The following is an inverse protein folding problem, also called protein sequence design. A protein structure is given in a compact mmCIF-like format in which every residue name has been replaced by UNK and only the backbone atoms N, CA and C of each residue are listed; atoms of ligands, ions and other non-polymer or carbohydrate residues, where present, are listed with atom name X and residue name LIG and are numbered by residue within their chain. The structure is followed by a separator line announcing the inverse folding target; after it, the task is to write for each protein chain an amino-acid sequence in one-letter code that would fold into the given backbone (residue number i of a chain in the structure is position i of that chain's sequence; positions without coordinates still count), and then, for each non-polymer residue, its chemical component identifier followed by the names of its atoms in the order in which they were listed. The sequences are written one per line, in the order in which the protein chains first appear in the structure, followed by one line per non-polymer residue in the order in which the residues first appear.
data_IF_377785059980
#
_entry.id   IF_377785059980
#
_cell.length_a   1.000
_cell.length_b   1.000
_cell.length_c   1.000
_cell.angle_alpha   90.00
_cell.angle_beta   90.00
_cell.angle_gamma   90.00
#
_symmetry.space_group_name_H-M   'P 1'
#
loop_
_entity.id
_entity.type
_entity.pdbx_description
1 polymer ?
#
# COMPACT_ATOMS: atom_id res chain seq x y z
N UNK A 1 9.86 15.98 11.68
CA UNK A 1 8.56 15.07 11.48
C UNK A 1 8.78 14.41 9.79
N UNK A 2 8.64 13.09 9.78
CA UNK A 2 9.63 12.52 8.64
C UNK A 2 8.35 12.15 7.62
N UNK A 3 8.84 12.64 6.18
CA UNK A 3 7.82 11.93 5.39
C UNK A 3 8.40 11.56 4.01
N UNK A 4 9.88 11.17 4.64
CA UNK A 4 10.40 10.83 3.50
C UNK A 4 11.25 9.43 3.84
N UNK A 5 10.93 8.17 2.75
CA UNK A 5 11.10 6.99 3.08
C UNK A 5 12.59 6.55 1.79
N UNK A 6 13.35 5.89 2.15
CA UNK A 6 14.20 5.29 1.43
C UNK A 6 15.93 6.19 1.82
N UNK A 7 17.04 5.19 1.11
CA UNK A 7 18.27 5.59 1.21
C UNK A 7 18.53 5.52 0.15
N UNK A 8 19.09 4.74 -0.86
CA UNK A 8 19.44 5.29 -2.49
C UNK A 8 18.27 5.74 -3.06
N UNK A 9 17.02 5.51 -3.30
CA UNK A 9 15.93 5.88 -4.20
C UNK A 9 14.87 6.28 -2.64
N UNK A 10 15.17 7.65 -2.41
CA UNK A 10 14.10 7.79 -1.77
C UNK A 10 12.55 8.88 -2.35
N UNK A 11 11.57 8.89 -1.64
CA UNK A 11 10.56 9.69 -1.63
C UNK A 11 9.94 10.38 -0.87
N UNK A 12 9.39 11.29 -1.34
CA UNK A 12 8.66 12.38 -0.11
C UNK A 12 7.08 12.54 -0.63
N UNK A 13 6.46 12.56 0.33
CA UNK A 13 5.29 12.71 0.27
C UNK A 13 4.59 14.13 0.68
N UNK A 14 4.25 14.48 0.15
CA UNK A 14 3.44 16.34 0.47
C UNK A 14 1.80 16.22 0.16
N UNK A 15 1.30 17.33 0.91
CA UNK A 15 0.10 17.36 0.56
C UNK A 15 -1.21 17.31 1.37
N UNK A 16 -2.09 17.67 1.63
CA UNK A 16 -3.08 17.43 2.08
C UNK A 16 -4.79 17.07 1.61
N UNK A 17 -5.55 16.49 1.71
CA UNK A 17 -6.48 15.88 1.03
C UNK A 17 -7.86 16.97 0.29
N UNK A 18 -7.49 18.28 1.43
CA UNK A 18 -8.27 19.30 0.99
C UNK A 18 -7.33 20.77 0.83
N UNK A 19 -6.51 20.39 0.65
CA UNK A 19 -5.30 21.62 -0.05
C UNK A 19 -5.42 21.39 -1.72
N UNK A 20 -4.76 22.53 -2.20
CA UNK A 20 -4.79 22.03 -3.48
C UNK A 20 -4.04 21.19 -4.44
N UNK A 21 -3.02 20.77 -4.07
CA UNK A 21 -2.25 19.42 -4.32
C UNK A 21 -1.98 18.29 -3.53
N UNK A 22 -2.01 17.51 -3.69
CA UNK A 22 -1.28 16.53 -3.33
C UNK A 22 0.29 16.04 -4.35
N UNK A 23 1.36 15.59 -3.76
CA UNK A 23 2.59 15.02 -4.35
C UNK A 23 3.31 14.28 -3.92
N UNK A 24 4.30 13.83 -4.56
CA UNK A 24 5.42 13.26 -4.47
C UNK A 24 6.84 13.77 -4.94
N UNK A 25 7.88 13.85 -4.22
CA UNK A 25 9.27 13.76 -4.56
C UNK A 25 9.87 12.57 -4.89
N UNK A 26 10.53 11.78 -6.24
CA UNK A 26 11.28 10.74 -6.01
C UNK A 26 12.81 11.05 -6.42
N UNK A 27 13.52 10.67 -5.67
CA UNK A 27 15.00 11.31 -5.84
C UNK A 27 15.65 9.81 -5.96
N UNK A 28 17.08 9.99 -6.81
CA UNK A 28 17.67 8.52 -6.82
C UNK A 28 17.61 7.34 -8.01
N UNK A 29 16.41 7.91 -8.72
CA UNK A 29 16.46 7.22 -9.46
C UNK A 29 17.39 7.22 -10.91
N UNK A 30 17.93 6.23 -11.71
CA UNK A 30 18.88 6.24 -12.48
C UNK A 30 18.07 7.17 -13.86
N UNK A 31 19.22 7.71 -14.57
CA UNK A 31 18.92 7.78 -15.90
C UNK A 31 18.79 7.00 -16.47
N UNK A 32 17.85 7.47 -17.78
CA UNK A 32 17.69 6.12 -18.62
C UNK A 32 16.21 5.58 -18.52
N UNK A 33 15.44 5.46 -17.04
CA UNK A 33 14.11 4.90 -16.72
C UNK A 33 12.87 5.22 -18.04
N UNK A 34 12.40 4.36 -18.69
CA UNK A 34 11.17 4.76 -19.52
C UNK A 34 9.77 5.33 -18.46
N UNK A 35 9.45 6.47 -18.58
CA UNK A 35 8.00 6.88 -18.13
C UNK A 35 6.87 6.09 -18.55
N UNK A 36 6.20 5.09 -18.20
CA UNK A 36 5.22 4.79 -19.39
C UNK A 36 3.98 5.64 -18.30
N UNK A 37 3.38 6.11 -19.14
CA UNK A 37 1.99 6.89 -18.59
C UNK A 37 0.96 6.12 -18.81
N UNK A 38 0.55 4.94 -19.63
CA UNK A 38 -0.34 4.31 -19.03
C UNK A 38 -0.17 3.15 -18.64
N UNK A 39 0.95 2.85 -18.38
CA UNK A 39 1.25 1.87 -17.00
C UNK A 39 0.81 2.68 -15.61
N UNK A 40 1.27 3.99 -15.79
CA UNK A 40 0.75 5.16 -14.16
C UNK A 40 -0.18 5.16 -14.21
N UNK A 41 -1.00 5.13 -14.99
CA UNK A 41 -2.71 5.51 -15.50
C UNK A 41 -3.57 4.35 -14.99
N UNK A 42 -3.11 3.49 -15.44
CA UNK A 42 -4.00 2.16 -15.00
C UNK A 42 -3.71 1.83 -13.29
N UNK A 43 -2.23 1.69 -12.72
CA UNK A 43 -2.56 1.57 -11.43
C UNK A 43 -3.00 2.68 -10.91
N UNK A 44 -3.30 3.78 -10.71
CA UNK A 44 -3.80 4.84 -10.53
C UNK A 44 -5.27 4.27 -11.17
N UNK A 45 -5.66 4.45 -11.58
CA UNK A 45 -7.23 3.60 -12.04
C UNK A 45 -7.65 2.50 -11.72
N UNK A 46 -6.80 1.93 -10.74
CA UNK A 46 -7.01 0.43 -9.99
C UNK A 46 -7.38 1.01 -8.08
N UNK A 47 -6.68 1.90 -8.00
CA UNK A 47 -6.96 2.60 -7.00
C UNK A 47 -8.04 3.40 -6.82
N UNK A 48 -8.80 4.21 -7.85
CA UNK A 48 -9.85 4.78 -7.70
C UNK A 48 -11.21 3.83 -6.90
N UNK A 49 -12.17 4.66 -6.56
CA UNK A 49 -12.98 3.54 -5.79
C UNK A 49 -13.84 3.29 -6.95
N UNK A 50 -14.24 2.10 -6.59
CA UNK A 50 -15.84 1.07 -7.98
C UNK A 50 -16.89 1.79 -6.35
N UNK A 51 -17.74 2.22 -7.45
CA UNK A 51 -18.78 3.21 -6.59
C UNK A 51 -19.72 2.08 -6.35
N UNK A 52 -19.66 0.74 -6.27
CA UNK A 52 -20.56 -0.36 -5.64
C UNK A 52 -20.35 -0.42 -4.47
N UNK A 53 -19.05 -0.64 -4.26
CA UNK A 53 -18.22 -1.34 -2.70
C UNK A 53 -17.81 -0.44 -1.84
N UNK A 54 -17.12 0.62 -2.40
CA UNK A 54 -17.10 2.37 -2.00
C UNK A 54 -17.41 3.63 -2.37
N UNK A 55 -16.83 4.37 -1.97
CA UNK A 55 -17.29 5.78 -1.89
C UNK A 55 -17.36 6.00 -3.10
N UNK A 56 -18.79 7.02 -3.46
CA UNK A 56 -19.01 7.52 -4.87
C UNK A 56 -18.32 8.62 -5.21
N UNK A 57 -17.22 8.88 -4.59
CA UNK A 57 -16.15 9.95 -5.29
C UNK A 57 -15.61 9.81 -6.32
N UNK A 58 -15.21 10.37 -7.23
CA UNK A 58 -14.99 10.16 -8.48
C UNK A 58 -13.86 11.47 -8.85
N UNK A 59 -12.60 11.09 -8.81
CA UNK A 59 -11.42 11.84 -8.61
C UNK A 59 -10.98 11.10 -10.16
N UNK A 60 -10.41 11.71 -10.99
CA UNK A 60 -9.70 11.73 -12.40
C UNK A 60 -8.15 11.10 -12.37
N UNK A 61 -7.99 11.83 -10.68
CA UNK A 61 -6.49 11.17 -10.47
C UNK A 61 -4.98 12.14 -11.69
N UNK A 62 -5.42 13.04 -12.60
CA UNK A 62 -4.65 13.41 -13.54
C UNK A 62 -3.25 13.88 -12.59
N UNK A 63 -2.48 13.08 -13.28
CA UNK A 63 -1.14 14.06 -12.74
C UNK A 63 -0.32 14.58 -13.91
N UNK A 64 0.80 15.42 -12.99
CA UNK A 64 1.53 16.45 -13.80
C UNK A 64 2.97 15.84 -13.20
N UNK A 65 4.14 15.77 -13.96
CA UNK A 65 5.48 15.47 -13.66
C UNK A 65 5.96 16.93 -14.30
N UNK A 66 6.76 17.49 -13.18
CA UNK A 66 7.62 18.73 -13.27
C UNK A 66 8.84 19.28 -13.61
N UNK A 67 9.59 17.81 -12.79
CA UNK A 67 10.85 17.89 -13.10
C UNK A 67 11.32 16.17 -13.09
N UNK A 68 12.61 16.26 -13.74
CA UNK A 68 13.09 14.84 -13.43
C UNK A 68 12.89 14.03 -14.82
N UNK A 69 12.20 14.65 -16.07
CA UNK A 69 11.95 14.01 -16.84
C UNK A 69 12.50 14.43 -18.22
N UNK A 70 12.62 14.42 -19.59
CA UNK A 70 12.77 14.60 -20.50
C UNK A 70 12.45 13.12 -21.49
N UNK A 71 11.74 13.61 -22.85
CA UNK A 71 11.35 12.82 -23.77
C UNK A 71 10.94 11.30 -22.84
N UNK A 72 9.98 11.39 -22.06
CA UNK A 72 9.24 10.09 -21.42
C UNK A 72 10.67 9.34 -21.20
N UNK A 73 11.50 9.93 -20.24
CA UNK A 73 12.81 8.81 -19.65
C UNK A 73 13.20 10.09 -18.48
N UNK A 74 13.60 9.16 -17.59
CA UNK A 74 14.26 9.49 -16.69
C UNK A 74 15.81 10.64 -16.79
N UNK A 75 15.68 11.34 -15.85
CA UNK A 75 17.07 12.54 -16.20
C UNK A 75 18.02 12.33 -14.74
N UNK A 76 17.77 11.53 -13.98
CA UNK A 76 18.72 11.16 -12.54
C UNK A 76 18.30 12.65 -11.98
N UNK A 77 17.37 13.41 -12.17
CA UNK A 77 17.70 14.41 -11.07
C UNK A 77 15.92 14.23 -10.62
N UNK A 78 15.22 15.03 -9.20
CA UNK A 78 14.56 14.71 -8.74
C UNK A 78 13.00 14.51 -9.34
N UNK A 79 12.59 13.54 -9.70
CA UNK A 79 11.68 13.98 -10.40
C UNK A 79 10.39 14.31 -8.94
N UNK A 80 9.53 15.34 -9.35
CA UNK A 80 8.16 15.79 -9.02
C UNK A 80 6.73 15.15 -9.46
N UNK A 81 6.26 14.61 -9.15
CA UNK A 81 4.57 14.15 -9.61
C UNK A 81 3.82 15.08 -8.71
N UNK A 82 2.74 16.08 -9.10
CA UNK A 82 1.70 16.83 -8.59
C UNK A 82 0.61 16.48 -9.19
N UNK A 83 -0.69 16.14 -8.13
CA UNK A 83 -1.99 15.94 -8.45
C UNK A 83 -2.74 16.06 -7.98
N UNK A 84 -3.68 17.29 -8.53
CA UNK A 84 -4.63 18.02 -8.01
C UNK A 84 -6.01 17.45 -7.32
N UNK A 85 -6.43 18.45 -6.46
CA UNK A 85 -7.54 18.23 -5.94
C UNK A 85 -8.87 18.34 -6.39
N UNK A 86 -9.48 17.93 -6.68
CA UNK A 86 -10.68 18.98 -7.59
C UNK A 86 -11.97 18.55 -6.63
N UNK A 87 -12.25 17.70 -6.20
CA UNK A 87 -13.84 17.45 -5.40
C UNK A 87 -13.64 17.47 -3.57
N UNK A 88 -13.37 19.02 -3.91
CA UNK A 88 -12.90 19.01 -2.37
C UNK A 88 -14.77 19.85 -1.80
N UNK A 89 -15.29 19.06 -0.66
CA UNK A 89 -16.36 19.47 -0.13
C UNK A 89 -16.09 19.79 1.26
N UNK A 90 -15.47 21.73 1.44
CA UNK A 90 -15.25 21.34 2.86
C UNK A 90 -16.09 21.63 3.93
N UNK A 91 -17.30 21.60 3.28
CA UNK A 91 -18.94 21.82 4.16
C UNK A 91 -18.80 20.66 5.35
N UNK A 92 -18.73 19.34 4.86
CA UNK A 92 -19.38 18.29 5.43
C UNK A 92 -18.53 18.10 6.64
N UNK A 93 -17.50 18.84 7.49
CA UNK A 93 -15.95 18.44 8.22
C UNK A 93 -16.58 19.71 9.38
N UNK A 94 -17.57 20.22 9.38
CA UNK A 94 -17.37 21.21 10.24
C UNK A 94 -17.41 20.85 11.76
N UNK A 95 -18.41 19.54 11.75
CA UNK A 95 -18.28 19.04 13.26
C UNK A 95 -17.17 18.16 13.85
N UNK A 96 -16.44 17.51 12.63
CA UNK A 96 -15.04 16.78 12.70
C UNK A 96 -13.79 17.57 13.81
N UNK A 97 -13.73 19.36 13.37
CA UNK A 97 -12.44 20.14 13.80
C UNK A 97 -12.38 19.71 15.32
N UNK A 98 -13.67 19.69 16.38
CA UNK A 98 -13.22 18.83 17.62
C UNK A 98 -13.80 17.79 18.10
N UNK A 99 -14.50 17.04 17.67
CA UNK A 99 -15.31 15.81 17.75
C UNK A 99 -14.31 14.52 17.24
N UNK A 100 -13.51 14.10 17.57
CA UNK A 100 -12.61 12.84 17.35
C UNK A 100 -13.18 11.52 16.83
N UNK A 101 -12.90 11.47 15.76
CA UNK A 101 -13.70 10.17 15.01
C UNK A 101 -12.54 8.88 15.82
N UNK A 102 -13.75 8.39 16.33
CA UNK A 102 -13.17 6.94 16.74
C UNK A 102 -11.85 6.34 16.08
N UNK A 103 -10.75 5.28 16.77
CA UNK A 103 -9.86 4.89 15.65
C UNK A 103 -9.06 5.89 14.46
N UNK A 104 -9.27 6.83 14.33
CA UNK A 104 -9.23 7.74 12.95
C UNK A 104 -7.74 8.86 13.86
N UNK A 105 -7.24 9.45 13.16
CA UNK A 105 -6.12 10.23 13.49
C UNK A 105 -6.26 11.31 14.46
N UNK A 106 -7.50 12.11 14.26
CA UNK A 106 -8.02 13.51 14.26
C UNK A 106 -7.38 13.98 16.07
N UNK A 107 -7.43 12.54 16.72
CA UNK A 107 -6.72 13.83 18.20
C UNK A 107 -5.54 13.60 18.55
N UNK A 108 -4.67 11.85 17.76
CA UNK A 108 -3.40 12.07 17.79
C UNK A 108 -2.43 13.27 16.70
N UNK A 109 -3.54 13.70 16.01
CA UNK A 109 -3.12 14.90 15.67
C UNK A 109 -2.80 16.07 15.85
N UNK A 110 -3.90 16.35 16.58
CA UNK A 110 -4.00 17.19 17.58
C UNK A 110 -3.34 17.72 18.47
N UNK A 111 -2.39 16.08 19.31
CA UNK A 111 -1.51 16.40 20.58
C UNK A 111 0.12 16.56 19.30
N UNK A 112 0.37 16.16 18.39
CA UNK A 112 1.54 16.39 17.56
C UNK A 112 1.22 17.48 16.76
N UNK A 113 0.63 17.97 16.06
CA UNK A 113 0.70 19.32 15.56
C UNK A 113 0.26 20.55 16.38
N UNK A 114 0.07 20.49 17.53
CA UNK A 114 -0.98 21.82 18.66
C UNK A 114 -1.91 22.21 17.41
N UNK A 115 -3.03 21.92 17.10
CA UNK A 115 -3.38 22.09 16.67
C UNK A 115 -3.24 23.30 14.79
N UNK A 116 -2.60 22.79 14.43
CA UNK A 116 -2.03 23.32 13.15
C UNK A 116 -1.99 22.38 12.16
N UNK A 117 -2.63 21.33 11.96
CA UNK A 117 -3.18 20.32 10.98
C UNK A 117 -4.12 20.51 10.20
N UNK A 118 -4.20 20.56 8.60
CA UNK A 118 -5.24 20.62 8.06
C UNK A 118 -6.38 19.68 8.64
N UNK A 119 -7.14 20.07 9.42
CA UNK A 119 -8.74 18.94 10.09
C UNK A 119 -9.12 18.39 8.75
N UNK A 120 -9.18 19.20 7.50
CA UNK A 120 -10.16 19.07 6.58
C UNK A 120 -10.12 17.44 6.05
N UNK A 121 -11.16 16.81 5.80
CA UNK A 121 -11.50 15.24 5.37
C UNK A 121 -10.28 14.45 5.82
N UNK A 122 -9.61 14.37 6.83
CA UNK A 122 -8.16 13.74 7.43
C UNK A 122 -6.71 14.50 6.51
N UNK A 123 -7.09 15.53 6.05
CA UNK A 123 -5.90 16.12 5.86
C UNK A 123 -4.50 15.06 5.04
N UNK A 124 -3.63 15.34 6.04
CA UNK A 124 -2.32 14.35 5.34
C UNK A 124 -1.87 13.10 6.24
N UNK A 125 -3.37 12.67 6.76
CA UNK A 125 -3.07 11.19 6.68
C UNK A 125 -4.65 10.50 6.31
N UNK A 126 -4.98 11.56 5.52
CA UNK A 126 -6.04 10.63 4.41
C UNK A 126 -5.60 9.72 3.54
N UNK A 127 -6.08 8.44 3.04
CA UNK A 127 -5.63 7.70 2.19
C UNK A 127 -5.83 8.32 0.49
N UNK A 128 -6.14 9.76 0.59
CA UNK A 128 -6.18 10.63 -0.86
C UNK A 128 -4.89 10.76 -1.44
N UNK A 129 -3.84 10.94 0.00
CA UNK A 129 -2.20 11.01 -0.57
C UNK A 129 -1.90 9.50 -1.01
N UNK A 130 -2.57 8.42 -0.82
CA UNK A 130 -1.83 6.98 -1.69
C UNK A 130 -1.88 7.36 -2.89
N UNK A 131 -2.56 8.55 -4.02
CA UNK A 131 -2.58 8.49 -5.04
C UNK A 131 -1.03 8.91 -5.33
N UNK A 132 -0.26 10.02 -4.85
CA UNK A 132 0.66 10.21 -5.17
C UNK A 132 1.61 8.85 -5.08
N UNK A 133 1.51 8.26 -3.89
CA UNK A 133 2.71 7.24 -3.57
C UNK A 133 2.37 5.90 -4.86
N UNK A 134 1.29 5.91 -5.40
CA UNK A 134 1.17 5.04 -6.27
C UNK A 134 1.34 5.28 -7.38
N UNK A 135 1.61 6.74 -8.16
CA UNK A 135 2.22 7.54 -8.90
C UNK A 135 3.47 6.86 -9.42
N UNK A 136 4.04 7.61 -8.02
CA UNK A 136 5.76 6.71 -7.45
C UNK A 136 5.92 5.61 -7.89
N UNK A 137 5.27 4.72 -6.74
CA UNK A 137 5.56 3.24 -6.97
C UNK A 137 5.40 2.81 -8.38
N UNK A 138 4.09 3.52 -9.36
CA UNK A 138 4.22 2.76 -10.19
C UNK A 138 5.51 3.16 -11.98
N UNK A 139 6.18 4.55 -11.39
CA UNK A 139 7.62 4.19 -12.53
C UNK A 139 8.25 3.34 -11.45
N UNK A 140 8.60 2.90 -10.64
CA UNK A 140 8.95 1.83 -9.88
C UNK A 140 9.18 0.62 -10.32
N UNK A 141 7.26 -0.15 -10.21
CA UNK A 141 7.10 -1.39 -10.62
C UNK A 141 7.36 -1.11 -12.10
N UNK A 142 7.36 -0.43 -12.52
CA UNK A 142 7.48 -1.16 -14.53
C UNK A 142 8.83 -1.41 -14.92
N UNK A 143 9.82 -0.61 -13.77
CA UNK A 143 11.57 -0.57 -14.15
C UNK A 143 11.53 -2.05 -13.40
N UNK A 144 11.63 -2.08 -12.13
CA UNK A 144 11.23 -3.47 -12.13
C UNK A 144 10.94 -4.76 -12.95
N UNK A 145 9.60 -4.63 -13.25
CA UNK A 145 9.37 -5.16 -14.33
C UNK A 145 10.33 -5.41 -15.79
N UNK A 146 11.02 -4.72 -15.98
CA UNK A 146 11.98 -4.57 -17.29
C UNK A 146 13.11 -5.47 -16.50
N UNK A 147 13.19 -5.76 -15.40
CA UNK A 147 14.64 -6.41 -14.99
C UNK A 147 14.04 -7.76 -14.50
N UNK A 148 12.46 -8.17 -14.71
CA UNK A 148 12.50 -9.84 -14.37
C UNK A 148 11.76 -9.50 -13.00
N UNK A 149 11.72 -8.64 -12.33
CA UNK A 149 10.69 -8.56 -11.07
C UNK A 149 9.87 -7.98 -11.13
N UNK A 150 8.14 -9.00 -10.81
CA UNK A 150 7.22 -9.21 -10.39
C UNK A 150 6.39 -9.11 -9.41
N UNK A 151 5.56 -8.15 -9.02
CA UNK A 151 4.59 -7.65 -7.89
C UNK A 151 3.52 -7.84 -8.10
N UNK A 152 2.56 -8.58 -7.16
CA UNK A 152 0.96 -9.05 -7.25
C UNK A 152 1.00 -8.83 -5.95
N UNK A 153 -0.38 -8.21 -5.50
CA UNK A 153 -1.33 -8.66 -4.07
C UNK A 153 -2.59 -8.90 -4.35
N UNK A 154 -2.96 -9.85 -3.76
CA UNK A 154 -4.62 -10.04 -3.86
C UNK A 154 -5.10 -10.16 -2.64
N UNK A 155 -6.83 -9.33 -2.74
CA UNK A 155 -7.32 -9.86 -1.43
C UNK A 155 -7.45 -11.25 -0.73
N UNK A 156 -6.15 -11.41 0.07
CA UNK A 156 -6.36 -12.99 0.52
C UNK A 156 -7.70 -13.48 1.86
N UNK A 157 -8.55 -12.18 2.11
CA UNK A 157 -9.19 -12.26 3.14
C UNK A 157 -9.54 -11.12 3.41
N UNK A 158 -11.69 -11.21 3.02
CA UNK A 158 -12.17 -10.26 3.21
C UNK A 158 -13.59 -10.62 4.32
N UNK A 159 -13.77 -9.79 5.08
CA UNK A 159 -15.16 -10.57 5.98
C UNK A 159 -15.50 -11.75 6.66
N UNK A 160 -13.78 -11.98 7.29
CA UNK A 160 -14.06 -13.25 7.13
C UNK A 160 -14.26 -14.43 5.87
N UNK A 161 -13.81 -13.97 4.69
CA UNK A 161 -13.99 -14.86 3.44
C UNK A 161 -12.62 -15.18 2.85
N UNK A 162 -12.17 -16.10 2.89
CA UNK A 162 -10.45 -16.37 2.79
C UNK A 162 -10.87 -16.35 0.88
N UNK A 163 -9.86 -16.25 -0.25
CA UNK A 163 -9.79 -16.21 -1.60
C UNK A 163 -8.69 -17.90 -1.30
N UNK A 164 -8.64 -18.22 -2.35
CA UNK A 164 -7.63 -19.30 -2.62
C UNK A 164 -6.26 -18.91 -2.42
N UNK A 165 -5.49 -19.57 -2.42
CA UNK A 165 -3.82 -19.79 -2.24
C UNK A 165 -3.25 -19.14 -3.79
N UNK A 166 -1.61 -18.95 -3.31
CA UNK A 166 -1.06 -18.65 -5.22
C UNK A 166 -1.07 -19.77 -5.21
N UNK A 167 -0.57 -20.11 -6.74
CA UNK A 167 -0.41 -21.26 -6.85
C UNK A 167 0.82 -20.81 -8.49
N UNK A 168 0.24 -21.09 -9.67
CA UNK A 168 1.42 -20.35 -10.65
C UNK A 168 1.54 -19.02 -10.16
N UNK A 169 2.41 -18.82 -9.80
CA UNK A 169 2.93 -17.08 -9.31
C UNK A 169 3.11 -16.21 -10.44
N UNK A 170 3.78 -16.47 -11.34
CA UNK A 170 3.69 -15.73 -12.30
C UNK A 170 2.45 -15.38 -13.31
N UNK A 171 1.49 -16.36 -13.21
CA UNK A 171 0.18 -16.21 -13.93
C UNK A 171 -0.43 -15.54 -13.21
N UNK A 172 -0.87 -15.62 -11.75
CA UNK A 172 -1.66 -15.48 -11.03
C UNK A 172 -1.15 -13.73 -10.69
N UNK A 173 -0.08 -13.32 -10.96
CA UNK A 173 0.62 -11.96 -10.55
C UNK A 173 -0.05 -11.32 -11.85
N UNK A 174 -0.02 -11.62 -12.73
CA UNK A 174 -0.77 -11.00 -13.93
C UNK A 174 -2.03 -10.75 -14.18
N UNK A 175 -3.00 -12.23 -13.92
CA UNK A 175 -4.31 -11.70 -13.68
C UNK A 175 -4.16 -11.18 -12.66
N UNK A 176 -4.09 -10.74 -11.51
CA UNK A 176 -4.33 -9.78 -10.22
C UNK A 176 -3.88 -8.85 -10.94
N UNK A 177 -2.75 -8.12 -11.58
CA UNK A 177 -2.68 -6.66 -11.77
C UNK A 177 -3.42 -6.13 -12.42
N UNK A 178 -4.42 -6.75 -13.18
CA UNK A 178 -5.77 -6.29 -14.17
C UNK A 178 -7.02 -6.23 -13.52
N UNK A 179 -7.42 -6.73 -11.91
CA UNK A 179 -8.10 -7.05 -11.66
C UNK A 179 -8.74 -5.69 -10.70
N UNK A 180 -9.92 -4.68 -10.87
CA UNK A 180 -10.31 -3.92 -9.27
C UNK A 180 -9.92 -4.77 -8.26
N UNK A 181 -11.36 -5.58 -8.35
CA UNK A 181 -11.02 -6.40 -7.16
C UNK A 181 -10.24 -7.49 -7.10
N UNK A 182 -8.91 -7.77 -6.84
CA UNK A 182 -8.20 -8.69 -7.51
C UNK A 182 -7.70 -9.79 -6.07
N UNK A 183 -8.57 -10.56 -6.64
CA UNK A 183 -8.86 -12.04 -6.02
C UNK A 183 -8.58 -13.08 -6.94
N UNK A 184 -8.23 -14.43 -6.51
CA UNK A 184 -7.88 -15.37 -7.88
C UNK A 184 -8.74 -16.52 -8.11
N UNK A 185 -10.00 -16.85 -6.57
CA UNK A 185 -11.23 -17.55 -7.16
C UNK A 185 -12.06 -16.90 -7.31
N UNK A 186 -13.11 -16.05 -8.47
CA UNK A 186 -13.93 -15.19 -8.42
C UNK A 186 -15.41 -15.18 -7.76
N UNK A 187 -15.91 -17.15 -7.09
CA UNK A 187 -16.56 -17.02 -6.22
C UNK A 187 -16.28 -16.27 -5.03
N UNK A 188 -15.44 -16.62 -4.36
CA UNK A 188 -14.66 -16.02 -2.87
C UNK A 188 -14.96 -14.76 -3.15
N UNK A 189 -14.32 -13.89 -4.19
CA UNK A 189 -14.54 -12.95 -4.54
C UNK A 189 -16.06 -11.89 -5.08
N UNK A 190 -16.56 -12.63 -5.17
CA UNK A 190 -18.09 -12.41 -5.45
C UNK A 190 -18.82 -12.52 -4.02
N UNK A 191 -18.58 -13.33 -2.80
CA UNK A 191 -18.65 -13.55 -1.82
C UNK A 191 -18.51 -12.40 -0.51
N UNK A 192 -17.34 -12.11 -1.14
CA UNK A 192 -16.75 -10.89 -0.20
C UNK A 192 -17.04 -9.47 -0.49
N UNK A 193 -17.97 -9.30 -1.72
CA UNK A 193 -18.04 -8.00 -2.36
C UNK A 193 -20.05 -8.03 -1.77
N UNK A 194 -20.19 -9.33 -1.91
CA UNK A 194 -22.02 -9.33 -1.02
C UNK A 194 -21.84 -8.70 0.77
N UNK A 195 -20.30 -9.78 1.47
CA UNK A 195 -20.33 -9.21 2.32
C UNK A 195 -20.12 -8.05 2.73
N UNK A 196 -18.91 -7.15 1.79
CA UNK A 196 -19.10 -5.71 1.66
C UNK A 196 -20.45 -4.91 2.02
N UNK A 197 -21.42 -5.39 1.44
CA UNK A 197 -22.56 -4.92 0.93
C UNK A 197 -23.60 -5.15 1.90
N UNK A 198 -23.40 -6.17 2.22
CA UNK A 198 -24.07 -6.74 3.60
C UNK A 198 -23.63 -5.33 5.02
N UNK A 199 -22.76 -5.28 4.52
CA UNK A 199 -21.64 -4.35 5.87
C UNK A 199 -22.40 -3.03 5.76
N UNK A 200 -22.13 -2.71 4.93
CA UNK A 200 -22.80 -0.89 3.96
C UNK A 200 -24.19 -0.86 4.57
N UNK A 201 -24.89 -1.98 4.36
CA UNK A 201 -26.21 -1.37 4.22
C UNK A 201 -26.91 -1.51 5.70
N UNK A 202 -25.83 -2.07 7.05
CA UNK A 202 -25.86 -1.70 8.22
C UNK A 202 -25.27 -0.72 8.61
N UNK A 203 -24.47 0.14 7.89
CA UNK A 203 -24.03 1.44 8.49
C UNK A 203 -22.79 0.96 8.87
N UNK A 204 -22.30 -0.22 8.35
CA UNK A 204 -21.12 -0.79 9.45
C UNK A 204 -19.80 -0.83 7.60
N UNK A 205 -18.50 -1.36 8.09
CA UNK A 205 -17.43 -1.35 7.66
C UNK A 205 -17.24 -2.22 7.82
N UNK A 206 -15.93 -3.41 6.90
CA UNK A 206 -15.11 -4.90 6.97
C UNK A 206 -13.55 -4.33 7.02
N UNK A 207 -13.01 -5.13 7.30
CA UNK A 207 -11.45 -4.98 7.63
C UNK A 207 -10.86 -6.37 6.06
N UNK A 208 -10.06 -6.56 6.48
CA UNK A 208 -9.19 -8.00 5.70
C UNK A 208 -7.97 -7.99 5.51
N UNK A 209 -7.05 -8.98 4.62
CA UNK A 209 -5.76 -9.47 4.69
C UNK A 209 -5.40 -9.66 3.02
N UNK A 210 -4.76 -8.52 2.82
CA UNK A 210 -4.09 -8.22 1.29
C UNK A 210 -2.51 -9.90 1.69
N UNK A 211 -2.60 -10.34 0.58
CA UNK A 211 -1.11 -10.93 0.35
C UNK A 211 -0.84 -10.58 -0.40
N UNK A 212 0.96 -10.37 -0.60
CA UNK A 212 1.53 -9.92 -1.77
C UNK A 212 2.41 -11.06 -1.96
N UNK A 213 2.73 -11.49 -3.46
CA UNK A 213 4.10 -11.99 -4.02
C UNK A 213 4.81 -11.75 -4.41
N UNK A 214 6.41 -10.76 -4.98
CA UNK A 214 7.38 -10.58 -5.02
C UNK A 214 8.31 -11.75 -6.04
N UNK A 215 8.05 -11.87 -7.25
CA UNK A 215 8.98 -12.92 -7.92
C UNK A 215 10.28 -12.04 -8.69
N UNK A 216 11.41 -12.92 -9.38
CA UNK A 216 12.54 -12.69 -9.96
C UNK A 216 13.90 -11.98 -8.84
N UNK A 217 13.43 -11.53 -7.68
CA UNK A 217 14.16 -11.06 -6.49
C UNK A 217 16.10 -11.97 -6.97
N UNK A 218 16.68 -11.58 -7.37
CA UNK A 218 18.50 -11.93 -7.00
C UNK A 218 18.19 -12.46 -5.84
N UNK A 219 19.39 -13.05 -5.32
CA UNK A 219 19.72 -13.27 -3.79
C UNK A 219 20.59 -12.33 -3.36
N UNK A 220 20.80 -11.98 -2.36
CA UNK A 220 21.95 -11.32 -1.64
C UNK A 220 21.00 -9.93 -1.42
N UNK A 221 19.84 -9.24 -1.50
CA UNK A 221 19.61 -7.55 -1.34
C UNK A 221 18.91 -8.17 0.06
N UNK A 222 19.21 -6.59 0.51
CA UNK A 222 18.74 -6.35 1.86
C UNK A 222 20.35 -6.68 3.25
N UNK A 223 20.15 -6.25 4.69
CA UNK A 223 21.04 -6.05 4.90
C UNK A 223 20.83 -6.81 6.73
N UNK A 224 21.71 -7.28 7.01
CA UNK A 224 21.40 -7.88 8.36
C UNK A 224 21.22 -6.81 9.47
N UNK A 225 20.22 -6.96 10.76
CA UNK A 225 20.16 -5.51 11.55
C UNK A 225 18.90 -5.13 11.57
N UNK A 226 19.12 -3.98 10.78
CA UNK A 226 17.83 -2.35 10.88
C UNK A 226 17.15 -2.41 9.05
N UNK A 227 17.95 -2.91 8.24
CA UNK A 227 17.48 -2.68 7.11
C UNK A 227 17.83 -3.69 5.83
N UNK A 228 17.00 -4.93 7.02
CA UNK A 228 16.52 -5.99 6.50
C UNK A 228 15.42 -5.83 5.78
N UNK A 229 15.26 -6.53 4.40
CA UNK A 229 13.99 -6.89 3.53
C UNK A 229 12.95 -6.69 4.66
N UNK A 230 12.75 -7.51 5.56
CA UNK A 230 10.89 -6.98 6.23
C UNK A 230 10.95 -5.92 6.81
N UNK A 231 12.77 -5.24 7.05
CA UNK A 231 11.77 -4.75 7.70
C UNK A 231 11.90 -3.15 7.16
N UNK A 232 12.42 -2.88 5.99
CA UNK A 232 12.53 -1.80 4.91
C UNK A 232 10.60 -2.26 4.21
N UNK A 233 10.07 -3.37 3.79
CA UNK A 233 9.00 -3.96 3.82
C UNK A 233 7.68 -3.40 4.70
N UNK A 234 7.86 -3.75 6.22
CA UNK A 234 7.44 -3.61 7.31
C UNK A 234 7.00 -2.21 7.72
N UNK A 235 8.54 -1.24 7.31
CA UNK A 235 8.35 0.05 7.66
C UNK A 235 7.34 1.20 6.52
N UNK A 236 7.44 0.94 5.40
CA UNK A 236 6.38 1.46 4.61
C UNK A 236 5.00 1.18 4.66
N UNK A 237 4.81 -0.49 5.05
CA UNK A 237 3.57 -0.64 4.57
C UNK A 237 2.75 -0.46 6.17
N UNK A 238 3.20 -0.24 7.09
CA UNK A 238 2.67 0.48 8.44
C UNK A 238 2.24 2.19 7.92
N UNK A 239 3.05 2.74 6.66
CA UNK A 239 2.73 4.29 6.24
C UNK A 239 1.67 4.20 5.66
N UNK A 240 1.03 2.98 4.96
CA UNK A 240 -0.24 2.85 4.26
C UNK A 240 -1.52 2.85 5.33
N UNK A 241 -2.17 3.71 5.46
CA UNK A 241 -3.62 4.11 5.97
C UNK A 241 -4.13 2.11 6.92
N UNK A 242 -4.69 2.54 7.58
CA UNK A 242 -5.22 1.31 7.73
C UNK A 242 -4.39 -0.06 8.27
N UNK A 243 -3.37 -0.23 7.49
CA UNK A 243 -2.25 -0.89 7.96
C UNK A 243 -2.32 -1.59 9.67
N UNK A 244 -2.16 -2.46 10.37
CA UNK A 244 -2.06 -3.02 11.61
C UNK A 244 -1.52 -4.47 12.05
N UNK A 245 -0.81 -5.07 10.94
CA UNK A 245 0.06 -5.86 10.92
C UNK A 245 0.55 -6.07 9.60
N UNK A 246 1.49 -7.18 9.57
CA UNK A 246 2.61 -7.40 8.65
C UNK A 246 2.65 -9.15 9.04
N UNK A 247 3.51 -9.88 8.21
CA UNK A 247 3.77 -11.25 8.56
C UNK A 247 4.42 -12.21 7.00
N UNK A 248 5.58 -12.48 7.17
CA UNK A 248 6.39 -13.24 6.26
C UNK A 248 6.27 -14.23 6.39
N UNK A 249 5.92 -15.25 4.81
CA UNK A 249 6.30 -16.60 5.06
C UNK A 249 5.18 -16.90 5.63
N UNK A 250 5.25 -17.90 6.75
CA UNK A 250 4.21 -18.52 7.49
C UNK A 250 3.49 -17.70 8.28
N UNK A 251 4.38 -16.52 8.73
CA UNK A 251 4.37 -15.40 9.73
C UNK A 251 4.13 -15.97 11.36
N UNK A 252 2.48 -15.82 11.49
CA UNK A 252 2.70 -16.55 13.32
C UNK A 252 2.87 -17.64 13.72
N UNK A 253 2.15 -18.39 12.33
CA UNK A 253 1.97 -20.40 12.48
C UNK A 253 3.56 -20.74 12.75
N UNK A 254 4.30 -19.97 12.40
CA UNK A 254 5.81 -20.54 12.62
C UNK A 254 6.31 -20.90 14.18
N UNK A 255 5.44 -20.03 14.84
CA UNK A 255 5.63 -20.16 16.10
C UNK A 255 4.91 -21.47 16.62
N UNK A 256 3.95 -22.31 15.98
CA UNK A 256 3.67 -23.48 16.18
C UNK A 256 4.30 -24.85 15.92
N UNK A 257 5.01 -24.63 14.88
CA UNK A 257 5.94 -25.46 14.68
C UNK A 257 7.55 -25.98 14.76
N UNK A 258 7.83 -27.26 14.54
CA UNK A 258 9.14 -27.41 15.22
C UNK A 258 10.11 -27.10 14.02
N UNK A 259 11.17 -27.20 14.34
CA UNK A 259 12.28 -26.50 13.51
C UNK A 259 12.49 -27.40 12.22
N UNK A 260 11.96 -28.78 12.04
CA UNK A 260 12.37 -29.72 11.43
C UNK A 260 10.80 -29.76 10.03
N UNK A 261 9.94 -28.66 10.23
CA UNK A 261 8.87 -28.33 9.72
C UNK A 261 8.84 -26.76 9.57
N UNK A 262 9.96 -26.12 9.92
CA UNK A 262 9.77 -24.33 9.38
C UNK A 262 10.96 -24.33 8.58
N UNK A 263 11.78 -25.61 8.55
CA UNK A 263 13.33 -24.81 8.05
C UNK A 263 12.65 -25.08 6.30
N UNK A 264 13.42 -24.99 5.59
CA UNK A 264 12.99 -24.40 4.15
C UNK A 264 14.04 -25.57 3.22
N UNK A 265 14.10 -26.95 3.14
CA UNK A 265 15.22 -27.90 2.63
C UNK A 265 15.68 -27.08 1.66
N UNK A 266 17.10 -26.94 1.60
CA UNK A 266 18.16 -26.52 0.09
C UNK A 266 18.36 -27.68 -0.82
N UNK A 267 17.77 -27.36 -2.17
CA UNK A 267 18.31 -28.39 -3.58
C UNK A 267 19.16 -27.33 -4.49
N UNK A 268 20.02 -27.80 -5.31
CA UNK A 268 20.74 -27.69 -6.43
C UNK A 268 19.50 -28.25 -7.84
N UNK A 269 19.34 -27.52 -8.36
CA UNK A 269 18.53 -27.36 -9.29
C UNK A 269 18.89 -26.95 -11.17
N UNK A 270 19.28 -27.90 -11.82
CA UNK A 270 20.09 -26.23 -12.86
C UNK A 270 21.34 -25.45 -12.44
N UNK A 271 22.44 -26.05 -11.64
CA UNK A 271 22.81 -25.19 -10.73
C UNK A 271 22.86 -24.30 -10.25
N UNK A 272 21.64 -23.83 -9.91
CA UNK A 272 20.77 -22.85 -8.86
C UNK A 272 19.91 -23.55 -7.79
N UNK A 273 20.95 -22.83 -6.59
CA UNK A 273 20.14 -23.46 -5.79
C UNK A 273 18.69 -22.75 -5.11
N UNK A 274 17.82 -23.52 -4.89
CA UNK A 274 16.12 -23.53 -4.23
C UNK A 274 16.18 -24.13 -2.83
N UNK A 275 14.97 -23.78 -1.98
CA UNK A 275 14.20 -24.31 -1.18
C UNK A 275 12.74 -25.35 -1.50
N UNK A 276 12.68 -26.43 -1.31
CA UNK A 276 11.63 -26.90 -1.60
C UNK A 276 10.03 -26.65 -0.91
N UNK A 277 10.47 -25.62 -0.06
CA UNK A 277 9.42 -24.78 0.78
C UNK A 277 9.57 -23.67 0.96
N UNK A 278 9.10 -23.01 1.59
CA UNK A 278 8.90 -21.43 1.16
C UNK A 278 8.25 -20.89 2.32
N UNK A 279 8.76 -21.52 4.09
CA UNK A 279 8.25 -21.27 5.16
C UNK A 279 8.76 -19.76 5.79
N UNK A 280 9.61 -19.37 5.18
CA UNK A 280 10.30 -17.92 5.42
C UNK A 280 10.21 -17.01 4.61
N UNK A 281 9.45 -17.52 3.73
CA UNK A 281 9.00 -16.37 2.85
C UNK A 281 9.64 -15.76 1.92
N UNK A 282 11.19 -16.21 1.60
CA UNK A 282 12.16 -15.40 0.78
C UNK A 282 13.18 -14.86 1.02
N UNK A 283 13.09 -14.91 2.44
CA UNK A 283 14.35 -14.08 3.13
C UNK A 283 14.45 -14.60 4.30
N UNK A 284 16.41 -14.82 4.35
CA UNK A 284 16.97 -15.40 5.38
C UNK A 284 17.74 -14.34 6.16
N UNK A 285 17.89 -14.39 7.20
CA UNK A 285 18.68 -13.14 8.31
C UNK A 285 18.61 -11.76 7.24
N UNK A 286 17.32 -11.26 6.96
CA UNK A 286 17.05 -10.12 6.60
C UNK A 286 17.30 -9.97 4.78
N UNK A 287 17.82 -10.94 4.48
CA UNK A 287 18.07 -11.23 3.27
C UNK A 287 17.41 -12.26 2.38
N UNK A 288 17.06 -11.33 0.83
CA UNK A 288 16.63 -12.24 -0.22
C UNK A 288 17.61 -13.57 -0.35
N UNK A 289 16.87 -14.83 -0.44
CA UNK A 289 17.47 -15.94 -1.54
C UNK A 289 17.36 -16.45 -2.21
N UNK A 290 16.15 -15.72 -3.48
CA UNK A 290 16.21 -16.01 -4.51
C UNK A 290 15.02 -16.66 -4.70
N UNK A 291 14.16 -17.21 -3.65
CA UNK A 291 12.67 -17.75 -3.59
C UNK A 291 11.78 -16.54 -3.49
N UNK A 292 10.50 -16.86 -4.06
CA UNK A 292 9.43 -15.90 -3.90
C UNK A 292 9.26 -15.19 -2.63
N UNK A 293 9.23 -14.24 -2.39
CA UNK A 293 8.79 -12.96 -0.84
C UNK A 293 7.98 -12.99 -0.72
N UNK A 294 6.85 -13.45 0.06
CA UNK A 294 5.36 -13.83 0.36
C UNK A 294 5.59 -13.20 1.46
N UNK A 295 4.40 -11.93 1.78
CA UNK A 295 4.00 -11.24 3.00
C UNK A 295 2.37 -10.79 3.02
N UNK A 296 1.89 -10.64 3.76
CA UNK A 296 0.50 -10.37 4.16
C UNK A 296 0.71 -9.18 5.30
N UNK A 297 -0.57 -8.52 5.18
CA UNK A 297 -1.00 -6.94 5.82
C UNK A 297 -2.33 -7.16 6.34
N UNK A 298 -2.69 -6.90 7.38
CA UNK A 298 -3.84 -6.90 8.14
C UNK A 298 -4.69 -5.42 8.01
N UNK A 299 -5.73 -5.13 6.93
CA UNK A 299 -6.34 -4.41 7.00
C UNK A 299 -7.15 -3.87 7.98
N UNK A 300 -7.44 -2.57 8.63
CA UNK A 300 -8.54 -2.71 9.38
C UNK A 300 -9.77 -1.89 9.21
N UNK A 301 -10.77 -2.25 9.84
CA UNK A 301 -12.39 -1.91 8.95
C UNK A 301 -12.29 -0.66 8.95
N UNK A 302 -12.68 0.37 8.04
CA UNK A 302 -13.00 1.77 8.08
C UNK A 302 -13.27 2.57 9.38
N UNK A 303 -12.83 3.42 10.09
CA UNK A 303 -13.26 3.58 11.37
C UNK A 303 -14.62 4.62 11.47
N UNK A 304 -14.76 5.62 10.21
CA UNK A 304 -16.11 6.62 9.91
C UNK A 304 -16.95 5.43 9.73
N UNK A 305 -18.17 5.20 10.39
CA UNK A 305 -19.17 4.33 10.09
C UNK A 305 -20.46 5.23 10.43
N UNK A 306 -21.66 4.89 9.86
CA UNK A 306 -22.51 5.32 9.72
C UNK A 306 -23.52 5.25 10.90
N UNK A 307 -22.87 4.53 11.91
CA UNK A 307 -23.76 4.21 13.45
C UNK A 307 -22.99 5.39 14.52
N UNK A 308 -24.06 5.46 15.58
CA UNK A 308 -23.43 6.66 16.95
C UNK A 308 -22.48 6.00 17.32
N UNK A 309 -21.26 6.61 17.24
CA UNK A 309 -20.31 6.55 18.49
C UNK A 309 -19.99 7.12 19.73
N UNK A 310 -19.41 6.48 20.41
CA UNK A 310 -19.43 7.20 21.90
C UNK A 310 -17.83 7.80 21.59
N UNK A 311 -17.94 9.16 22.20
CA UNK A 311 -16.24 9.96 21.30
C UNK A 311 -16.23 10.91 22.77
N UNK A 312 -14.76 11.94 22.59
CA UNK A 312 -14.55 13.49 23.04
C UNK A 312 -14.62 14.35 22.11
N UNK A 313 -15.23 15.27 22.60
CA UNK A 313 -14.64 16.81 21.90
C UNK A 313 -13.31 17.16 22.56
N UNK A 314 -12.32 16.87 21.93
CA UNK A 314 -10.72 17.11 22.99
C UNK A 314 -10.99 18.42 22.87
N UNK A 315 -11.42 19.73 22.73
CA UNK A 315 -11.10 21.56 22.71
C UNK A 315 -11.93 21.12 24.07
N UNK A 316 -13.05 21.04 24.56
CA UNK A 316 -13.81 21.17 25.66
C UNK A 316 -13.18 20.11 26.67
N UNK A 317 -12.57 19.15 26.45
CA UNK A 317 -12.38 18.16 27.02
C UNK A 317 -13.85 17.34 27.39
N UNK A 318 -14.83 16.91 27.11
CA UNK A 318 -16.25 16.51 27.28
C UNK A 318 -16.45 15.41 27.05
N UNK A 319 -17.10 14.46 27.01
CA UNK A 319 -18.02 13.55 26.00
C UNK A 319 -18.77 13.59 25.29
N UNK A 320 -18.76 13.04 24.16
CA UNK A 320 -19.55 13.36 23.07
C UNK A 320 -20.69 12.24 22.07
N UNK A 321 -21.37 11.88 21.25
CA UNK A 321 -21.61 10.71 20.58
C UNK A 321 -21.24 11.60 19.29
N UNK A 322 -20.70 11.09 18.60
CA UNK A 322 -20.33 11.46 16.86
C UNK A 322 -21.39 10.45 15.93
N UNK A 323 -22.44 11.08 14.98
CA UNK A 323 -23.15 10.90 14.06
C UNK A 323 -22.13 10.94 12.81
N UNK A 324 -21.32 10.24 12.26
CA UNK A 324 -21.46 10.58 11.00
C UNK A 324 -22.09 10.72 9.70
N UNK A 325 -21.75 12.15 9.17
CA UNK A 325 -22.40 12.27 7.88
C UNK A 325 -21.56 12.15 6.86
N UNK A 326 -22.12 11.89 5.56
CA UNK A 326 -20.91 11.84 4.21
C UNK A 326 -20.96 10.20 3.53
N UNK A 327 -20.03 10.70 2.79
CA UNK A 327 -19.46 9.10 2.38
C UNK A 327 -18.36 8.40 2.51
N UNK A 328 -18.66 7.54 3.03
CA UNK A 328 -17.29 6.53 3.61
C UNK A 328 -17.38 5.25 2.89
N UNK A 329 -16.25 4.43 2.48
CA UNK A 329 -15.58 3.20 2.38
C UNK A 329 -16.43 2.22 2.83
N UNK A 330 -17.15 1.43 2.98
CA UNK A 330 -17.47 0.41 3.79
C UNK A 330 -16.35 -0.55 3.75
N UNK A 331 -15.47 -0.59 2.68
CA UNK A 331 -14.05 -1.36 2.62
C UNK A 331 -13.08 -1.02 2.15
N UNK A 332 -11.91 -1.07 2.44
CA UNK A 332 -10.51 -0.42 1.90
C UNK A 332 -9.37 -1.38 0.97
N UNK A 333 -10.15 -2.72 1.14
CA UNK A 333 -8.80 -3.79 0.82
C UNK A 333 -8.82 -3.81 -0.78
N UNK A 334 -9.77 -3.51 -1.54
CA UNK A 334 -9.71 -3.49 -3.06
C UNK A 334 -8.93 -2.76 -3.30
N UNK A 335 -8.79 -1.05 -2.74
CA UNK A 335 -8.27 -0.33 -3.36
C UNK A 335 -6.47 -0.15 -2.65
N UNK A 336 -6.58 -0.96 -1.31
CA UNK A 336 -5.29 -0.52 -0.65
C UNK A 336 -3.90 -1.75 -1.18
N UNK A 337 -4.79 -3.07 -1.89
CA UNK A 337 -3.32 -3.38 -2.71
C UNK A 337 -2.75 -3.13 -3.64
N UNK A 338 -3.13 -1.84 -4.45
CA UNK A 338 -2.13 -1.58 -5.74
C UNK A 338 -1.38 -0.64 -4.78
N UNK A 339 -1.66 0.08 -3.71
CA UNK A 339 -0.90 1.16 -3.01
C UNK A 339 0.16 0.48 -2.61
N UNK A 340 -0.12 -1.07 -2.08
CA UNK A 340 0.34 -2.26 -0.94
C UNK A 340 1.73 -2.05 -2.31
N UNK A 341 1.34 -2.47 -3.14
CA UNK A 341 2.30 -2.89 -4.51
C UNK A 341 3.38 -1.43 -4.95
N UNK A 342 2.52 -0.62 -5.21
CA UNK A 342 3.47 0.30 -5.15
C UNK A 342 4.77 0.69 -4.15
N UNK A 343 4.05 0.48 -2.79
CA UNK A 343 4.89 0.77 -1.93
C UNK A 343 5.92 -0.18 -1.87
N UNK A 344 5.74 -1.52 -2.39
CA UNK A 344 6.97 -2.55 -1.96
C UNK A 344 8.12 -2.23 -3.30
N UNK A 345 7.10 -1.40 -4.47
CA UNK A 345 8.10 -1.70 -5.89
C UNK A 345 9.31 -0.22 -5.55
N UNK A 346 8.96 0.59 -4.35
CA UNK A 346 9.77 1.93 -3.77
C UNK A 346 10.79 1.22 -3.18
N UNK A 347 10.05 -0.38 -2.42
CA UNK A 347 10.96 -0.29 -1.18
C UNK A 347 12.49 -1.45 -1.95
N UNK A 348 11.44 -2.10 -3.11
CA UNK A 348 12.63 -2.94 -3.80
C UNK A 348 13.83 -2.50 -4.27
N UNK A 349 12.84 -1.02 -5.48
CA UNK A 349 14.23 -0.13 -5.82
C UNK A 349 15.18 0.32 -4.68
N UNK A 350 14.71 0.55 -3.76
CA UNK A 350 15.80 1.09 -3.01
C UNK A 350 16.92 0.36 -2.61
N UNK A 351 16.41 -1.06 -2.03
CA UNK A 351 17.11 -2.10 -1.56
C UNK A 351 17.96 -2.59 -2.44
N UNK A 352 17.53 -2.87 -4.33
CA UNK A 352 18.19 -2.78 -5.16
C UNK A 352 19.34 -1.85 -5.30
N UNK A 353 19.09 -1.05 -5.12
CA UNK A 353 19.86 0.28 -5.41
C UNK A 353 21.02 0.56 -4.42
N UNK A 354 20.96 0.02 -3.22
CA UNK A 354 21.65 0.02 -2.26
C UNK A 354 22.82 -1.10 -2.62
N UNK A 355 22.26 -2.03 -3.27
CA UNK A 355 22.92 -3.47 -2.82
C UNK A 355 23.75 -3.64 -4.36
N UNK A 356 23.80 -3.17 -5.45
CA UNK A 356 24.02 -2.98 -6.89
C UNK A 356 24.45 -1.73 -7.35
N UNK A 357 24.36 -0.87 -6.31
CA UNK A 357 24.18 0.84 -7.18
C UNK A 357 22.54 1.03 -8.66
N UNK A 358 22.61 2.13 -8.42
CA UNK A 358 21.67 2.54 -9.22
C UNK A 358 21.27 2.53 -10.22
N UNK A 359 22.54 2.65 -11.30
CA UNK A 359 22.66 1.71 -12.42
C UNK A 359 21.90 0.46 -13.15
N UNK A 360 21.47 -0.26 -11.99
CA UNK A 360 20.76 -1.54 -12.20
C UNK A 360 19.57 -1.95 -12.50
N UNK A 361 19.03 -0.23 -12.56
CA UNK A 361 17.59 -0.39 -12.56
C UNK A 361 17.26 0.12 -13.99
N UNK A 362 18.59 0.72 -14.96
CA UNK A 362 18.33 1.05 -16.31
C UNK A 362 18.07 -0.34 -17.10
#
# INVERSE_FOLDING_TARGET
MKNTFGNSVAVTLFGESHGEYIGVVIDGLTPGIEINHEYIAHMLTLRRPDGRISTPRREKDEYKIVSGVVDNTTTGTPITILIPNENVKSGDYSQMKTIARPSHADYTAECKYHGYQDSRGGGHFSGRITAALVAAGAICKFALEKKGVYIGTHVKRCAGISDRDLGELKSDIDKLNQKTFAVLDDISGEKMVEAILAAASEGDSVGGVLETAIIGMPEGVGEPWFDTVEGMLSHVMFSIPAVKGIEFGAGFAISDMRGSQSNDPMRLVNGKMITTSNINGGINGGITNGMPIIFRTAMKPTPTIFKPQNTIDFKTMTEAVLEPKGRHDPAIVHRARVVQDAASAIVLCDALSMRFGTDWLK
#
